data_IF_061697669163
#
_entry.id   IF_061697669163
#
_cell.length_a   1.000
_cell.length_b   1.000
_cell.length_c   1.000
_cell.angle_alpha   90.00
_cell.angle_beta   90.00
_cell.angle_gamma   90.00
#
_symmetry.space_group_name_H-M   'P 1'
#
loop_
_entity.id
_entity.type
_entity.pdbx_description
1 polymer ?
#
# COMPACT_ATOMS: atom_id res chain seq x y z
N UNK A 1 4.71 24.96 13.21
CA UNK A 1 5.77 24.82 14.37
C UNK A 1 4.91 24.35 15.72
N UNK A 2 4.52 25.88 15.83
CA UNK A 2 3.92 25.91 17.86
C UNK A 2 3.16 24.85 17.79
N UNK A 3 2.11 24.16 17.10
CA UNK A 3 1.42 23.23 17.66
C UNK A 3 1.91 21.77 18.15
N UNK A 4 3.05 21.35 17.40
CA UNK A 4 4.11 20.39 17.36
C UNK A 4 4.60 20.12 19.04
N UNK A 5 5.44 21.58 18.92
CA UNK A 5 6.12 21.58 19.99
C UNK A 5 5.35 21.61 21.59
N UNK A 6 3.59 22.45 21.02
CA UNK A 6 3.13 22.36 22.46
C UNK A 6 2.62 21.16 22.61
N UNK A 7 1.68 20.15 22.08
CA UNK A 7 0.71 18.81 21.87
C UNK A 7 1.89 18.17 21.84
N UNK A 8 2.36 17.91 20.68
CA UNK A 8 3.47 16.49 20.45
C UNK A 8 2.29 15.69 19.78
N UNK A 9 2.86 15.05 18.90
CA UNK A 9 1.61 13.32 18.40
C UNK A 9 1.33 12.70 19.52
N UNK A 10 -0.31 11.97 19.42
CA UNK A 10 -0.17 11.03 20.36
C UNK A 10 0.35 9.43 19.65
N UNK A 11 0.63 9.57 18.57
CA UNK A 11 1.28 8.36 17.77
C UNK A 11 2.33 8.42 17.71
N UNK A 12 3.44 9.60 18.07
CA UNK A 12 4.84 9.82 17.91
C UNK A 12 4.60 9.84 16.61
N UNK A 13 4.33 9.81 15.59
CA UNK A 13 3.99 10.02 13.95
C UNK A 13 3.77 11.82 13.82
N UNK A 14 3.34 11.93 12.12
CA UNK A 14 3.01 13.16 11.83
C UNK A 14 1.34 12.89 11.65
N UNK A 15 0.60 11.83 11.51
CA UNK A 15 -0.32 11.39 11.77
C UNK A 15 -1.16 11.93 12.60
N UNK A 16 -0.68 11.49 13.70
CA UNK A 16 -1.36 11.92 15.21
C UNK A 16 -1.50 13.66 15.28
N UNK A 17 -0.20 13.80 15.01
CA UNK A 17 -0.21 15.30 15.12
C UNK A 17 -1.11 16.48 13.82
N UNK A 18 -1.41 15.48 12.84
CA UNK A 18 -2.19 16.10 12.08
C UNK A 18 -3.66 16.26 12.13
N UNK A 19 -3.93 15.03 12.87
CA UNK A 19 -5.19 14.72 13.03
C UNK A 19 -5.49 15.75 14.54
N UNK A 20 -4.79 15.82 15.07
CA UNK A 20 -4.97 16.65 15.83
C UNK A 20 -5.15 17.63 15.87
N UNK A 21 -4.17 18.45 15.15
CA UNK A 21 -4.51 20.30 14.73
C UNK A 21 -5.66 19.95 13.49
N UNK A 22 -5.85 19.03 12.84
CA UNK A 22 -7.41 19.32 12.06
C UNK A 22 -8.35 17.96 11.95
N UNK A 23 -8.75 18.74 13.72
CA UNK A 23 -9.75 17.60 14.48
C UNK A 23 -10.94 17.38 13.82
N UNK A 24 -11.33 18.78 13.07
CA UNK A 24 -12.65 18.45 12.60
C UNK A 24 -13.06 17.77 11.13
N UNK A 25 -11.51 17.01 10.80
CA UNK A 25 -11.85 16.81 9.76
C UNK A 25 -13.11 15.48 9.44
N UNK A 26 -12.97 14.86 10.50
CA UNK A 26 -13.86 13.85 10.72
C UNK A 26 -15.03 13.57 10.65
N UNK A 27 -16.31 14.83 10.83
CA UNK A 27 -17.73 15.07 11.35
C UNK A 27 -17.83 16.73 10.46
N UNK A 28 -17.21 17.34 9.86
CA UNK A 28 -17.76 18.51 9.06
C UNK A 28 -17.57 18.55 7.90
N UNK A 29 -16.99 18.16 6.53
CA UNK A 29 -17.13 18.37 5.60
C UNK A 29 -16.31 17.20 4.86
N UNK A 30 -17.42 16.89 4.14
CA UNK A 30 -17.06 15.33 3.54
C UNK A 30 -16.77 15.82 1.85
N UNK A 31 -16.65 17.09 1.52
CA UNK A 31 -15.61 17.23 0.44
C UNK A 31 -14.18 17.14 1.14
N UNK A 32 -13.99 17.29 2.28
CA UNK A 32 -12.30 17.05 2.47
C UNK A 32 -11.89 15.67 2.90
N UNK A 33 -13.08 14.31 2.79
CA UNK A 33 -13.07 13.18 2.50
C UNK A 33 -12.47 12.61 1.38
N UNK A 34 -11.19 12.59 1.20
CA UNK A 34 -10.82 11.81 -0.39
C UNK A 34 -11.27 10.12 -0.71
N UNK A 35 -12.19 9.96 -1.35
CA UNK A 35 -12.23 8.74 -0.94
C UNK A 35 -11.00 7.60 -1.49
N UNK A 36 -11.15 6.69 -0.84
CA UNK A 36 -10.21 5.85 0.11
C UNK A 36 -9.23 5.49 -1.72
N UNK A 37 -9.76 5.03 -2.73
CA UNK A 37 -9.10 4.65 -3.79
C UNK A 37 -7.78 5.94 -3.90
N UNK A 38 -7.53 7.18 -3.55
CA UNK A 38 -7.04 7.94 -3.55
C UNK A 38 -5.88 8.17 -2.41
N UNK A 39 -5.98 6.67 -1.70
CA UNK A 39 -5.46 6.50 -0.38
C UNK A 39 -5.02 4.97 0.17
N UNK A 40 -5.38 4.01 -0.84
CA UNK A 40 -5.47 2.63 -0.46
C UNK A 40 -4.31 1.85 0.00
N UNK A 41 -4.29 1.59 1.48
CA UNK A 41 -3.96 0.96 2.25
C UNK A 41 -3.45 -0.40 1.56
N UNK A 42 -2.18 -0.86 1.62
CA UNK A 42 -1.58 -1.95 1.04
C UNK A 42 -1.98 -3.30 2.17
N UNK A 43 -2.56 -2.84 3.67
CA UNK A 43 -3.00 -3.52 4.72
C UNK A 43 -4.43 -4.02 3.76
N UNK A 44 -4.89 -3.21 3.78
CA UNK A 44 -6.71 -2.89 3.57
C UNK A 44 -7.01 -4.49 2.61
N UNK A 45 -5.72 -4.35 1.35
CA UNK A 45 -5.95 -5.58 0.58
C UNK A 45 -5.80 -7.10 0.93
N UNK A 46 -5.35 -7.18 2.26
CA UNK A 46 -5.58 -8.50 3.05
C UNK A 46 -6.64 -8.23 4.16
N UNK A 47 -6.69 -7.10 4.87
CA UNK A 47 -7.86 -6.96 6.09
C UNK A 47 -8.86 -7.21 5.74
N UNK A 48 -9.72 -6.60 4.40
CA UNK A 48 -10.87 -6.59 3.84
C UNK A 48 -10.77 -6.99 2.36
N UNK A 49 -9.87 -8.31 1.88
CA UNK A 49 -10.29 -8.72 0.57
C UNK A 49 -11.27 -8.77 -0.26
N UNK A 50 -12.42 -8.74 0.18
CA UNK A 50 -13.95 -8.64 -0.49
C UNK A 50 -13.90 -7.80 -1.26
N UNK A 51 -13.70 -6.45 -0.49
CA UNK A 51 -13.86 -4.81 -0.97
C UNK A 51 -13.24 -4.32 -2.24
N UNK A 52 -11.34 -5.50 -1.11
CA UNK A 52 -10.51 -4.72 -2.43
C UNK A 52 -10.70 -5.68 -3.69
N UNK A 53 -11.24 -6.56 -3.48
CA UNK A 53 -11.63 -7.26 -5.07
C UNK A 53 -12.51 -6.75 -6.02
N UNK A 54 -13.69 -6.05 -5.40
CA UNK A 54 -14.42 -5.59 -6.17
C UNK A 54 -14.07 -3.91 -6.55
N UNK A 55 -13.54 -3.22 -5.50
CA UNK A 55 -13.09 -1.61 -5.85
C UNK A 55 -11.73 -1.37 -6.11
N UNK A 56 -10.80 -2.15 -5.52
CA UNK A 56 -9.11 -2.38 -5.81
C UNK A 56 -8.70 -1.90 -7.56
N UNK A 57 -9.43 -2.45 -8.36
CA UNK A 57 -9.04 -1.77 -9.62
C UNK A 57 -9.34 -0.55 -9.76
N UNK A 58 -10.21 -0.21 -9.04
CA UNK A 58 -10.33 1.77 -9.00
C UNK A 58 -9.05 2.39 -8.41
N UNK A 59 -8.49 1.78 -7.68
CA UNK A 59 -7.22 1.95 -6.46
C UNK A 59 -6.30 3.01 -7.78
N UNK A 60 -5.99 4.47 -7.16
CA UNK A 60 -5.70 5.92 -7.89
C UNK A 60 -4.26 5.69 -7.24
N UNK A 61 -3.61 5.34 -6.26
CA UNK A 61 -2.48 5.58 -5.75
C UNK A 61 -2.88 4.50 -4.81
N UNK A 62 -1.83 3.97 -4.36
CA UNK A 62 -1.69 2.44 -3.44
C UNK A 62 -0.52 2.91 -2.65
N UNK A 63 -0.81 3.16 -1.04
CA UNK A 63 0.36 3.25 0.20
C UNK A 63 0.96 1.94 0.45
N UNK A 64 1.86 2.05 0.25
CA UNK A 64 2.59 0.75 1.18
C UNK A 64 2.73 1.30 2.41
N UNK A 65 1.93 0.97 3.22
CA UNK A 65 2.37 1.01 4.54
C UNK A 65 2.58 -0.01 5.61
N UNK A 66 3.15 0.38 6.62
CA UNK A 66 3.87 -0.86 7.22
C UNK A 66 5.48 -1.08 6.91
N UNK A 67 6.57 -2.58 7.92
CA UNK A 67 7.02 -2.28 7.66
C UNK A 67 7.76 -2.86 6.21
N UNK A 68 7.09 -3.65 5.44
CA UNK A 68 7.42 -4.45 4.35
C UNK A 68 7.00 -3.44 3.37
N UNK A 69 8.34 -2.72 2.77
CA UNK A 69 8.22 -1.97 1.77
C UNK A 69 8.81 -2.49 0.42
N UNK A 70 8.51 -2.14 -0.32
CA UNK A 70 8.24 -2.39 -1.96
C UNK A 70 10.08 -2.59 -2.37
N UNK A 71 11.03 -2.08 -1.96
CA UNK A 71 12.40 -2.03 -2.08
C UNK A 71 12.97 -3.24 -1.18
N UNK A 72 12.33 -3.72 -0.28
CA UNK A 72 13.24 -4.77 1.21
C UNK A 72 12.34 -5.89 0.69
N UNK A 73 11.74 -6.02 -0.34
CA UNK A 73 10.95 -7.60 -1.79
C UNK A 73 12.33 -8.20 -2.18
N UNK A 74 12.38 -9.19 -2.54
CA UNK A 74 13.80 -10.26 -3.18
C UNK A 74 12.92 -9.82 -4.98
N UNK A 75 14.02 -9.22 -5.38
CA UNK A 75 13.68 -8.78 -6.57
C UNK A 75 15.00 -9.76 -7.77
N UNK A 76 14.36 -10.80 -8.78
CA UNK A 76 15.38 -11.18 -9.72
C UNK A 76 15.67 -10.32 -11.00
N UNK A 77 16.69 -9.97 -11.21
CA UNK A 77 16.84 -9.27 -11.84
C UNK A 77 16.65 -9.53 -13.34
N UNK A 78 17.20 -10.76 -13.09
CA UNK A 78 17.37 -11.91 -14.98
C UNK A 78 16.14 -11.90 -15.30
N UNK A 79 14.91 -12.37 -14.23
CA UNK A 79 13.97 -12.80 -14.96
C UNK A 79 12.42 -11.41 -14.49
N UNK A 80 13.29 -10.20 -14.46
CA UNK A 80 12.89 -9.35 -14.17
C UNK A 80 11.30 -9.34 -12.91
N UNK A 81 11.16 -10.17 -12.05
CA UNK A 81 10.31 -10.39 -11.35
C UNK A 81 10.44 -10.21 -9.77
N UNK A 82 9.64 -9.61 -9.13
CA UNK A 82 9.53 -9.30 -7.72
C UNK A 82 8.93 -11.09 -7.22
N UNK A 83 9.85 -11.75 -6.14
CA UNK A 83 9.11 -12.50 -4.74
C UNK A 83 7.90 -11.96 -4.14
N UNK A 84 6.63 -12.50 -4.25
CA UNK A 84 5.43 -12.00 -3.76
C UNK A 84 5.16 -13.20 -2.62
N UNK A 85 5.74 -12.97 -1.58
CA UNK A 85 5.38 -13.79 0.09
C UNK A 85 4.12 -14.08 0.19
N UNK A 86 4.14 -15.51 0.53
CA UNK A 86 2.52 -15.99 0.67
C UNK A 86 1.70 -15.25 1.39
N UNK A 87 0.57 -15.05 1.12
CA UNK A 87 -1.00 -13.94 1.65
C UNK A 87 -1.05 -12.80 1.20
N UNK A 88 0.53 -12.45 0.32
CA UNK A 88 0.60 -11.23 -0.36
C UNK A 88 0.28 -10.76 -1.81
N UNK A 89 -0.32 -12.08 -2.41
CA UNK A 89 -0.60 -12.45 -4.02
C UNK A 89 -1.31 -11.22 -4.37
N UNK A 90 -2.93 -10.73 -4.08
CA UNK A 90 -3.41 -9.45 -4.24
C UNK A 90 -2.46 -8.07 -4.41
N UNK A 91 -1.40 -8.27 -3.83
CA UNK A 91 -0.40 -7.07 -4.13
C UNK A 91 0.50 -7.26 -4.93
N UNK A 92 0.43 -8.59 -5.71
CA UNK A 92 1.64 -8.83 -6.75
C UNK A 92 1.66 -8.11 -8.17
N UNK A 93 0.39 -7.46 -8.41
CA UNK A 93 0.65 -6.87 -9.68
C UNK A 93 1.16 -4.96 -9.55
N UNK A 94 0.87 -4.90 -8.03
CA UNK A 94 1.44 -3.33 -7.62
C UNK A 94 3.06 -3.55 -6.99
N UNK A 95 3.40 -4.59 -6.45
CA UNK A 95 5.01 -4.97 -6.59
C UNK A 95 5.36 -5.03 -7.74
N UNK A 96 5.04 -5.58 -8.33
CA UNK A 96 6.00 -5.70 -9.62
C UNK A 96 5.87 -4.48 -10.40
N UNK A 97 4.73 -3.64 -10.74
CA UNK A 97 4.31 -1.84 -11.14
C UNK A 97 5.60 -1.28 -10.82
N UNK A 98 5.68 -1.55 -9.29
CA UNK A 98 6.89 -0.56 -8.47
C UNK A 98 8.39 -0.82 -8.88
N UNK A 99 8.86 -2.50 -8.91
CA UNK A 99 9.92 -2.90 -9.19
C UNK A 99 10.32 -2.17 -10.48
N UNK A 100 9.42 -2.37 -11.41
CA UNK A 100 9.56 -2.20 -12.92
C UNK A 100 9.89 -0.46 -13.31
N UNK A 101 8.65 0.46 -12.69
CA UNK A 101 9.29 2.04 -12.53
C UNK A 101 11.05 2.25 -12.30
N UNK A 102 11.32 1.60 -10.58
CA UNK A 102 12.39 1.44 -9.87
C UNK A 102 13.65 1.19 -11.39
N UNK A 103 13.37 0.17 -11.76
CA UNK A 103 14.27 -0.56 -12.65
C UNK A 103 14.43 -0.04 -14.30
N UNK A 104 13.20 1.25 -14.57
CA UNK A 104 13.35 1.07 -16.33
C UNK A 104 13.40 2.57 -16.29
N UNK A 105 12.83 3.23 -15.15
CA UNK A 105 12.87 4.83 -15.01
C UNK A 105 13.66 5.48 -13.73
N UNK A 106 13.72 4.84 -12.64
CA UNK A 106 14.50 5.27 -11.52
C UNK A 106 16.02 5.08 -11.52
N UNK A 107 16.30 4.10 -11.85
CA UNK A 107 17.73 3.46 -11.57
C UNK A 107 18.68 4.15 -12.89
N UNK A 108 18.55 4.06 -13.68
CA UNK A 108 19.17 5.30 -14.25
C UNK A 108 19.55 6.43 -14.10
N UNK A 109 18.60 7.33 -13.34
CA UNK A 109 19.16 8.69 -13.18
C UNK A 109 19.55 8.44 -11.72
N UNK A 110 19.71 7.64 -11.27
CA UNK A 110 20.34 7.56 -9.38
C UNK A 110 22.00 8.08 -9.63
N UNK A 111 22.62 8.63 -8.92
CA UNK A 111 24.08 9.04 -8.86
C UNK A 111 25.15 7.55 -9.02
N UNK A 112 26.20 7.95 -9.74
CA UNK A 112 26.76 6.66 -9.96
C UNK A 112 27.00 6.05 -8.74
N UNK A 113 27.65 6.56 -7.52
CA UNK A 113 27.65 6.13 -5.89
C UNK A 113 26.28 4.92 -5.87
N UNK A 114 24.78 6.08 -6.11
CA UNK A 114 23.95 4.88 -5.51
C UNK A 114 23.62 3.88 -6.83
N UNK A 115 24.23 3.76 -8.08
CA UNK A 115 23.53 3.20 -9.19
C UNK A 115 24.26 1.43 -8.37
N UNK A 116 26.21 2.08 -8.00
CA UNK A 116 26.47 0.94 -7.69
C UNK A 116 26.11 0.03 -6.53
N UNK A 117 25.03 0.90 -5.40
CA UNK A 117 24.70 -0.33 -4.74
C UNK A 117 23.94 -1.12 -4.71
N UNK A 118 23.49 -0.81 -6.47
CA UNK A 118 22.10 -1.67 -6.72
C UNK A 118 22.67 -2.92 -7.86
N UNK A 119 23.66 -2.12 -8.76
CA UNK A 119 24.24 -3.04 -9.51
C UNK A 119 24.31 -4.57 -9.29
N UNK A 120 24.68 -5.15 -8.37
CA UNK A 120 24.96 -6.28 -8.24
C UNK A 120 23.36 -7.16 -8.14
N UNK A 121 22.46 -5.73 -8.11
CA UNK A 121 20.77 -6.70 -7.77
C UNK A 121 20.09 -6.71 -9.16
N UNK A 122 20.45 -5.79 -9.54
CA UNK A 122 19.86 -4.81 -11.07
C UNK A 122 21.23 -4.82 -12.02
N UNK A 123 20.67 -6.00 -12.46
CA UNK A 123 21.28 -6.35 -14.13
C UNK A 123 20.90 -5.29 -15.37
N UNK A 124 21.79 -4.78 -16.24
CA UNK A 124 21.58 -3.73 -17.46
C UNK A 124 20.20 -4.47 -18.34
N UNK A 125 19.17 -3.74 -19.00
CA UNK A 125 18.51 -4.22 -19.83
C UNK A 125 19.22 -4.41 -20.92
N UNK A 126 18.61 -5.62 -21.75
CA UNK A 126 19.44 -5.48 -23.18
C UNK A 126 18.10 -4.62 -24.39
N UNK A 127 18.83 -3.81 -24.89
CA UNK A 127 17.80 -2.48 -25.35
C UNK A 127 16.59 -3.35 -26.15
N UNK A 128 15.91 -3.73 -25.64
CA UNK A 128 14.54 -3.92 -26.86
C UNK A 128 13.32 -2.50 -26.99
N UNK A 129 13.17 -2.52 -27.95
CA UNK A 129 12.51 -0.97 -27.91
C UNK A 129 11.38 -0.28 -27.08
N UNK A 130 11.71 1.16 -27.11
CA UNK A 130 10.72 2.14 -26.29
C UNK A 130 9.17 1.47 -26.61
N UNK A 131 8.28 1.05 -25.76
CA UNK A 131 7.16 0.63 -25.80
C UNK A 131 6.81 1.73 -24.63
N UNK A 132 6.88 2.48 -24.68
CA UNK A 132 5.99 3.42 -23.53
C UNK A 132 4.63 2.88 -22.66
N UNK A 133 4.97 2.36 -21.91
CA UNK A 133 3.69 1.55 -20.98
C UNK A 133 2.93 2.78 -21.02
N UNK A 134 1.32 1.67 -21.14
CA UNK A 134 0.29 1.96 -20.57
C UNK A 134 0.05 1.98 -19.41
N UNK A 135 0.01 3.59 -18.99
CA UNK A 135 -0.77 3.72 -17.91
C UNK A 135 -1.85 3.12 -16.71
N UNK A 136 -1.41 2.16 -16.05
CA UNK A 136 -2.47 1.54 -15.01
C UNK A 136 -3.77 0.45 -15.51
N UNK A 137 -3.44 0.50 -16.56
CA UNK A 137 -4.79 -0.49 -16.67
C UNK A 137 -4.78 -2.36 -16.51
N UNK A 138 -3.17 -2.72 -16.98
CA UNK A 138 -2.61 -3.81 -17.43
C UNK A 138 -2.96 -4.38 -16.24
N UNK A 139 -2.25 -3.69 -15.25
CA UNK A 139 -1.68 -4.47 -13.73
C UNK A 139 -3.17 -4.17 -12.75
N UNK A 140 -4.24 -3.91 -13.35
CA UNK A 140 -5.43 -4.10 -12.49
C UNK A 140 -6.87 -4.85 -13.33
N UNK A 141 -5.67 -5.79 -14.13
CA UNK A 141 -7.14 -6.53 -14.80
C UNK A 141 -6.71 -7.89 -13.55
N UNK A 142 -8.21 -9.08 -13.40
CA UNK A 142 -8.49 -9.95 -13.16
C UNK A 142 -7.32 -11.04 -13.76
N UNK A 143 -6.13 -11.32 -13.40
CA UNK A 143 -5.57 -12.66 -13.60
C UNK A 143 -6.47 -13.75 -13.29
N UNK A 144 -7.61 -14.39 -14.21
CA UNK A 144 -8.62 -15.49 -14.11
C UNK A 144 -8.25 -16.66 -13.00
N UNK A 145 -7.70 -16.65 -12.28
CA UNK A 145 -7.56 -17.76 -10.92
C UNK A 145 -8.72 -17.64 -10.32
N UNK A 146 -9.83 -18.33 -10.48
CA UNK A 146 -10.98 -18.68 -8.90
C UNK A 146 -10.70 -19.73 -8.48
N UNK A 147 -9.25 -19.87 -7.30
CA UNK A 147 -9.30 -20.64 -6.23
C UNK A 147 -10.37 -20.79 -4.93
N UNK A 148 -10.99 -21.04 -5.27
CA UNK A 148 -12.09 -21.79 -4.03
C UNK A 148 -11.45 -21.81 -2.56
N UNK A 149 -11.52 -20.85 -1.86
CA UNK A 149 -11.00 -21.55 -0.60
C UNK A 149 -12.59 -21.75 0.41
N UNK A 150 -12.92 -22.81 1.23
CA UNK A 150 -13.73 -22.87 2.05
C UNK A 150 -13.98 -21.90 3.35
N UNK A 151 -15.65 -21.19 3.50
CA UNK A 151 -15.15 -20.28 4.71
C UNK A 151 -15.41 -21.23 6.34
N UNK A 152 -14.48 -21.24 7.12
CA UNK A 152 -14.70 -21.43 8.18
C UNK A 152 -14.90 -20.12 9.05
N UNK A 153 -16.24 -20.16 9.63
CA UNK A 153 -16.73 -19.44 9.99
C UNK A 153 -15.70 -18.88 11.93
N UNK A 154 -15.66 -17.60 12.04
CA UNK A 154 -15.18 -17.61 13.04
C UNK A 154 -16.19 -16.15 13.90
N UNK A 155 -16.85 -16.51 15.00
CA UNK A 155 -17.13 -15.29 15.60
C UNK A 155 -16.76 -14.59 16.87
N UNK A 156 -16.85 -13.42 16.66
CA UNK A 156 -16.27 -12.76 18.10
C UNK A 156 -17.12 -11.61 18.14
N UNK A 157 -17.28 -11.44 19.70
CA UNK A 157 -18.35 -10.52 20.38
C UNK A 157 -17.62 -9.27 20.71
N UNK A 158 -18.73 -8.53 21.23
CA UNK A 158 -18.64 -7.08 21.64
C UNK A 158 -17.75 -6.79 22.60
N UNK A 159 -16.83 -5.78 22.09
CA UNK A 159 -16.40 -4.94 23.42
C UNK A 159 -15.37 -3.68 23.36
N UNK A 160 -16.15 -2.41 23.78
CA UNK A 160 -15.28 -1.17 23.09
C UNK A 160 -14.32 -0.77 23.23
N UNK A 161 -13.78 0.40 22.75
CA UNK A 161 -12.65 1.30 23.29
C UNK A 161 -11.46 1.18 23.06
N UNK A 162 -11.05 2.00 21.91
CA UNK A 162 -9.51 2.67 21.87
C UNK A 162 -8.50 1.90 21.05
N UNK A 163 -9.08 2.15 19.85
CA UNK A 163 -7.20 1.78 18.92
C UNK A 163 -5.83 2.54 18.99
N UNK A 164 -5.58 2.38 19.99
CA UNK A 164 -3.79 2.44 19.37
C UNK A 164 -3.03 1.39 18.84
N UNK A 165 -1.62 1.72 17.94
CA UNK A 165 -0.61 0.77 17.53
C UNK A 165 -0.32 0.15 18.59
N UNK A 166 0.05 -0.71 17.95
CA UNK A 166 0.89 -2.25 18.92
C UNK A 166 2.65 -1.98 18.70
N UNK A 167 3.36 -2.57 19.45
CA UNK A 167 4.53 -2.63 18.88
C UNK A 167 5.58 -3.43 17.61
N UNK A 168 4.35 -4.22 16.79
CA UNK A 168 4.92 -4.31 16.06
C UNK A 168 3.79 -3.87 14.41
N UNK A 169 3.19 -2.78 14.82
CA UNK A 169 2.92 -1.98 13.61
C UNK A 169 1.45 -2.38 13.12
N UNK A 170 0.60 -3.68 13.95
CA UNK A 170 -0.27 -3.48 13.64
C UNK A 170 -1.79 -3.30 14.12
N UNK A 171 -2.91 -2.91 12.76
CA UNK A 171 -3.90 -2.34 13.48
C UNK A 171 -5.02 -3.37 14.15
N UNK A 172 -5.74 -2.87 15.59
CA UNK A 172 -6.72 -3.85 15.82
C UNK A 172 -7.83 -3.79 14.87
N UNK A 173 -8.42 -4.57 14.26
CA UNK A 173 -9.27 -4.79 13.55
C UNK A 173 -10.73 -4.09 14.12
N UNK A 174 -11.05 -3.01 13.64
CA UNK A 174 -12.73 -2.55 13.57
C UNK A 174 -12.11 -1.61 12.32
N UNK A 175 -13.30 -1.78 11.46
CA UNK A 175 -13.13 -1.48 10.62
C UNK A 175 -14.87 -1.18 10.54
N UNK A 176 -15.12 0.43 9.70
CA UNK A 176 -15.78 1.32 8.75
C UNK A 176 -17.03 1.05 9.27
N UNK A 177 -17.84 1.36 10.37
CA UNK A 177 -19.06 1.30 10.19
C UNK A 177 -19.88 2.77 9.55
N UNK A 178 -19.98 3.02 8.30
CA UNK A 178 -20.43 4.01 7.84
C UNK A 178 -22.06 3.21 7.93
N UNK A 179 -22.82 4.34 8.63
CA UNK A 179 -24.36 3.71 9.02
C UNK A 179 -24.62 5.02 7.26
N UNK A 180 -25.36 4.15 6.49
CA UNK A 180 -26.61 4.88 5.56
C UNK A 180 -28.00 5.45 6.45
N UNK A 181 -27.79 6.83 6.67
CA UNK A 181 -29.14 7.09 6.49
C UNK A 181 -28.99 8.87 5.30
#
# INVERSE_FOLDING_TARGET
MEYAVTHGSFDGGDQGLLNSYFSDWAHKDIAKHLPFVYNTSSVASYSYLPAFKQFGQNTKILHFIGTAKPWLQNFNSETRKVYIPGGYQHLANFLQFWWDIFCEDVHSRLSADMQRVFDPWIKPVPVSGSAYRSVGTDYLAPQGQQQHFHQGGQQFGDGGGGGGLDANGNYGTQAWHAREE
#
